data_IF_334458255363
#
_entry.id   IF_334458255363
#
_cell.length_a   1.000
_cell.length_b   1.000
_cell.length_c   1.000
_cell.angle_alpha   90.00
_cell.angle_beta   90.00
_cell.angle_gamma   90.00
#
_symmetry.space_group_name_H-M   'P 1'
#
loop_
_entity.id
_entity.type
_entity.pdbx_description
1 polymer ?
#
# COMPACT_ATOMS: atom_id res chain seq x y z
N UNK A 1 -5.99 -3.07 50.00
CA UNK A 1 -7.06 -4.39 48.68
C UNK A 1 -7.20 -3.67 47.53
N UNK A 2 -6.58 -3.75 46.99
CA UNK A 2 -6.43 -3.67 45.57
C UNK A 2 -7.14 -2.87 44.76
N UNK A 3 -6.43 -1.28 43.88
CA UNK A 3 -5.60 -1.48 43.04
C UNK A 3 -6.21 -2.26 41.67
N UNK A 4 -6.66 -1.43 40.71
CA UNK A 4 -7.25 -2.35 39.35
C UNK A 4 -6.62 -1.34 38.68
N UNK A 5 -4.64 -1.70 37.87
CA UNK A 5 -4.04 -0.97 37.19
C UNK A 5 -4.66 -1.18 36.17
N UNK A 6 -4.08 0.25 35.26
CA UNK A 6 -3.88 0.52 34.37
C UNK A 6 -3.68 -0.86 32.65
N UNK A 7 -3.89 -1.55 32.27
CA UNK A 7 -3.46 -2.55 31.27
C UNK A 7 -2.77 -1.66 30.19
N UNK A 8 -1.47 -1.92 30.47
CA UNK A 8 -0.05 -1.27 29.87
C UNK A 8 0.02 -2.80 28.72
N UNK A 9 -0.89 -2.44 27.62
CA UNK A 9 -0.40 -3.29 26.74
C UNK A 9 0.98 -3.90 26.25
N UNK A 10 0.89 -5.19 26.60
CA UNK A 10 2.66 -5.97 26.24
C UNK A 10 3.32 -6.21 25.02
N UNK A 11 4.13 -5.20 24.69
CA UNK A 11 4.87 -5.24 23.43
C UNK A 11 5.68 -6.42 23.54
N UNK A 12 5.27 -7.73 22.63
CA UNK A 12 6.06 -8.78 22.24
C UNK A 12 7.25 -8.43 22.47
N UNK A 13 8.42 -8.66 22.75
CA UNK A 13 9.53 -8.83 22.72
C UNK A 13 10.00 -9.49 21.49
N UNK A 14 10.98 -9.28 20.31
CA UNK A 14 11.07 -10.14 19.55
C UNK A 14 12.65 -10.11 19.64
N UNK A 15 12.78 -11.61 20.36
CA UNK A 15 13.81 -11.64 20.74
C UNK A 15 14.99 -11.45 19.65
N UNK A 16 16.25 -11.13 19.76
CA UNK A 16 17.59 -10.81 19.00
C UNK A 16 18.44 -11.29 19.26
N UNK A 17 19.11 -12.47 19.72
CA UNK A 17 20.04 -12.67 19.96
C UNK A 17 21.26 -12.90 18.99
N UNK A 18 21.60 -11.32 18.82
CA UNK A 18 23.17 -11.99 17.98
C UNK A 18 23.89 -10.66 19.36
N UNK A 19 24.82 -11.36 19.94
CA UNK A 19 26.14 -10.61 20.53
C UNK A 19 27.01 -9.86 19.61
N UNK A 20 26.26 -9.10 20.57
CA UNK A 20 27.22 -7.56 20.61
C UNK A 20 27.99 -7.28 21.79
N UNK A 21 28.72 -7.51 22.18
CA UNK A 21 28.89 -7.52 23.86
C UNK A 21 29.74 -5.99 24.25
N UNK A 22 29.57 -5.11 23.38
CA UNK A 22 30.44 -3.80 23.62
C UNK A 22 29.61 -2.42 22.88
N UNK A 23 28.10 -2.82 22.47
CA UNK A 23 26.89 -1.97 22.87
C UNK A 23 26.96 -0.73 23.76
N UNK A 24 27.56 0.36 24.32
CA UNK A 24 27.38 1.63 25.35
C UNK A 24 25.16 1.68 25.49
N UNK A 25 25.07 2.16 26.49
CA UNK A 25 23.59 2.25 26.78
C UNK A 25 22.86 3.21 26.09
N UNK A 26 23.70 4.07 25.34
CA UNK A 26 23.10 5.09 24.77
C UNK A 26 23.53 4.46 23.12
N UNK A 27 24.11 3.55 22.96
CA UNK A 27 24.06 2.98 21.46
C UNK A 27 22.62 1.90 21.32
N UNK A 28 22.74 1.17 22.46
CA UNK A 28 21.15 0.23 22.40
C UNK A 28 19.77 1.34 22.60
N UNK A 29 19.85 2.40 23.52
CA UNK A 29 18.95 3.30 23.13
C UNK A 29 18.35 4.07 21.40
N UNK A 30 19.49 4.55 21.28
CA UNK A 30 19.57 5.07 19.85
C UNK A 30 19.37 4.00 18.80
N UNK A 31 19.96 2.89 18.90
CA UNK A 31 19.27 1.47 18.20
C UNK A 31 17.64 0.92 18.37
N UNK A 32 17.25 1.03 19.17
CA UNK A 32 15.69 1.24 19.04
C UNK A 32 14.99 2.12 18.65
N UNK A 33 15.59 3.47 18.77
CA UNK A 33 14.96 4.27 18.74
C UNK A 33 14.79 4.61 16.81
N UNK A 34 15.66 4.24 16.40
CA UNK A 34 15.75 3.93 15.01
C UNK A 34 15.14 2.78 14.16
N UNK A 35 15.17 1.67 15.12
CA UNK A 35 14.24 0.78 14.69
C UNK A 35 13.02 0.94 14.94
N UNK A 36 12.53 1.42 15.78
CA UNK A 36 10.99 1.90 15.70
C UNK A 36 10.49 2.89 14.66
N UNK A 37 11.76 4.07 14.38
CA UNK A 37 11.35 4.73 12.98
C UNK A 37 11.15 3.98 11.93
N UNK A 38 12.09 3.25 11.33
CA UNK A 38 11.78 2.25 10.27
C UNK A 38 10.94 1.65 10.32
N UNK A 39 10.31 0.75 11.14
CA UNK A 39 8.94 0.06 11.53
C UNK A 39 7.53 1.15 11.29
N UNK A 40 8.16 2.01 11.51
CA UNK A 40 6.36 3.56 11.67
C UNK A 40 6.78 3.35 9.47
N UNK A 41 8.37 3.60 9.77
CA UNK A 41 7.77 4.30 7.71
C UNK A 41 7.50 3.39 6.97
N UNK A 42 7.65 1.90 7.52
CA UNK A 42 7.39 0.29 6.59
C UNK A 42 5.75 0.67 6.75
N UNK A 43 5.33 0.75 7.46
CA UNK A 43 3.33 0.83 8.17
C UNK A 43 2.61 1.99 7.71
N UNK A 44 3.65 2.74 7.73
CA UNK A 44 2.70 4.03 6.36
C UNK A 44 2.75 3.76 4.98
N UNK A 45 3.88 2.73 4.86
CA UNK A 45 3.64 2.85 3.36
C UNK A 45 2.77 2.10 2.61
N UNK A 46 2.20 2.68 1.39
CA UNK A 46 1.20 2.19 0.96
C UNK A 46 1.12 1.05 0.41
N UNK A 47 2.39 0.41 -0.27
CA UNK A 47 2.74 -0.75 -0.75
C UNK A 47 3.00 -1.67 -0.02
N UNK A 48 2.85 -2.82 -0.62
CA UNK A 48 3.81 -4.03 0.54
C UNK A 48 4.63 -4.21 -0.85
N UNK A 49 5.66 -4.36 -0.20
CA UNK A 49 7.03 -5.28 -1.32
C UNK A 49 8.42 -6.04 -0.38
N UNK A 50 8.95 -6.66 -0.87
CA UNK A 50 9.75 -7.48 -0.49
C UNK A 50 10.55 -7.03 1.11
N UNK A 51 10.80 -5.12 0.91
CA UNK A 51 11.16 -4.66 1.80
C UNK A 51 11.06 -4.36 3.22
N UNK A 52 9.49 -4.25 3.20
CA UNK A 52 8.55 -4.26 4.00
C UNK A 52 7.43 -5.62 4.67
N UNK A 53 7.49 -6.26 3.73
CA UNK A 53 6.57 -7.19 4.42
C UNK A 53 6.76 -7.81 5.34
N UNK A 54 7.99 -7.81 5.94
CA UNK A 54 8.17 -8.45 7.34
C UNK A 54 7.71 -7.64 8.31
N UNK A 55 7.63 -6.48 8.08
CA UNK A 55 7.20 -5.86 9.39
C UNK A 55 5.15 -5.42 8.80
N UNK A 56 4.85 -5.10 7.81
CA UNK A 56 3.26 -5.16 7.63
C UNK A 56 3.07 -6.11 8.01
N UNK A 57 3.12 -8.23 7.40
CA UNK A 57 2.62 -9.20 8.04
C UNK A 57 3.34 -9.89 8.50
N UNK A 58 3.94 -9.14 9.49
CA UNK A 58 4.52 -9.83 11.18
C UNK A 58 4.09 -11.01 11.70
N UNK A 59 2.60 -10.92 11.40
CA UNK A 59 2.04 -11.89 12.39
C UNK A 59 1.91 -13.47 11.13
N UNK A 60 2.45 -13.41 9.95
CA UNK A 60 2.37 -13.98 8.87
C UNK A 60 3.68 -14.80 8.69
N UNK A 61 3.73 -16.07 8.07
CA UNK A 61 4.29 -16.73 7.14
C UNK A 61 4.93 -16.22 5.80
N UNK A 62 5.32 -15.07 5.70
CA UNK A 62 5.45 -14.17 4.59
C UNK A 62 6.12 -14.70 3.52
N UNK A 63 7.13 -15.67 3.84
CA UNK A 63 8.16 -16.01 3.02
C UNK A 63 7.69 -16.66 1.66
N UNK A 64 6.62 -17.82 1.75
CA UNK A 64 5.92 -18.19 0.61
C UNK A 64 5.58 -17.22 -0.57
N UNK A 65 4.94 -15.86 0.02
CA UNK A 65 4.44 -14.83 -0.79
C UNK A 65 5.94 -14.06 -1.35
N UNK A 66 6.80 -13.67 -0.43
CA UNK A 66 7.67 -12.80 -1.04
C UNK A 66 8.34 -12.36 -2.03
N UNK A 67 8.51 -13.57 -2.67
CA UNK A 67 9.30 -13.40 -3.68
C UNK A 67 7.73 -13.14 -4.76
N UNK A 68 7.02 -12.71 -4.70
CA UNK A 68 6.02 -12.62 -5.54
C UNK A 68 5.69 -11.21 -6.06
N UNK A 69 6.27 -10.81 -4.13
CA UNK A 69 5.68 -8.75 -3.93
C UNK A 69 7.32 -8.38 -4.83
N UNK A 70 6.52 -7.49 -5.30
CA UNK A 70 7.96 -5.99 -5.76
C UNK A 70 9.11 -6.01 -4.77
N UNK A 71 10.18 -6.43 -5.48
CA UNK A 71 11.30 -5.92 -4.91
C UNK A 71 11.49 -5.02 -3.78
N UNK A 72 10.68 -3.40 -4.68
CA UNK A 72 11.06 -2.68 -3.33
C UNK A 72 9.49 -1.64 -3.80
N UNK A 73 9.59 -0.67 -2.18
CA UNK A 73 7.85 0.25 -3.02
C UNK A 73 8.22 0.86 -3.90
N UNK A 74 7.42 1.03 -4.82
CA UNK A 74 7.23 2.03 -5.42
C UNK A 74 7.03 3.54 -5.05
N UNK A 75 7.45 4.47 -5.59
CA UNK A 75 7.17 6.00 -5.00
C UNK A 75 6.49 7.07 -6.08
N UNK A 76 5.43 6.47 -6.32
CA UNK A 76 4.42 7.58 -7.02
C UNK A 76 4.41 8.64 -6.33
N UNK A 77 5.09 9.68 -7.28
CA UNK A 77 4.96 10.95 -7.11
C UNK A 77 4.72 11.55 -8.40
N UNK A 78 4.08 12.49 -8.07
CA UNK A 78 3.29 13.13 -9.33
C UNK A 78 2.68 14.19 -9.13
N UNK A 79 2.74 15.57 -9.68
CA UNK A 79 2.50 17.03 -9.73
C UNK A 79 1.06 17.30 -9.90
N UNK A 80 0.20 16.34 -10.82
CA UNK A 80 -0.97 16.54 -10.73
C UNK A 80 -1.36 15.13 -10.90
N UNK A 81 -2.97 15.32 -10.22
CA UNK A 81 -3.48 13.83 -9.88
C UNK A 81 -5.09 13.39 -9.92
N UNK A 82 -5.57 12.69 -11.06
CA UNK A 82 -7.18 12.64 -10.59
C UNK A 82 -7.48 11.19 -9.96
N UNK A 83 -8.53 10.81 -9.19
CA UNK A 83 -8.79 9.89 -8.16
C UNK A 83 -10.24 9.65 -8.93
N UNK A 84 -10.29 9.00 -9.91
CA UNK A 84 -11.90 8.93 -10.32
C UNK A 84 -12.36 7.61 -9.82
N UNK A 85 -13.38 7.70 -9.42
CA UNK A 85 -14.70 6.56 -8.78
C UNK A 85 -15.33 5.72 -9.74
N UNK A 86 -16.54 5.28 -9.60
CA UNK A 86 -17.49 4.65 -10.22
C UNK A 86 -18.91 4.83 -10.35
N UNK A 87 -19.32 6.72 -9.76
CA UNK A 87 -20.39 6.67 -9.21
C UNK A 87 -21.23 7.46 -11.11
N UNK A 88 -22.20 6.67 -10.89
CA UNK A 88 -22.91 6.74 -12.15
C UNK A 88 -23.36 8.17 -12.48
N UNK A 89 -23.69 9.63 -11.52
CA UNK A 89 -23.13 10.98 -11.97
C UNK A 89 -22.05 11.44 -13.00
N UNK A 90 -21.18 10.72 -13.45
CA UNK A 90 -20.58 10.87 -14.11
C UNK A 90 -20.63 11.23 -15.20
N UNK A 91 -21.40 10.54 -15.80
CA UNK A 91 -22.05 10.17 -16.82
C UNK A 91 -23.00 11.52 -17.59
N UNK A 92 -23.76 12.41 -16.26
CA UNK A 92 -23.93 13.76 -16.35
C UNK A 92 -23.18 14.93 -17.13
N UNK A 93 -21.68 14.50 -17.60
CA UNK A 93 -20.88 15.29 -18.11
C UNK A 93 -19.54 14.83 -18.92
N UNK A 94 -18.66 15.71 -19.34
CA UNK A 94 -17.46 14.90 -20.08
C UNK A 94 -16.45 15.66 -19.77
N UNK A 95 -15.82 14.30 -19.18
CA UNK A 95 -14.92 15.53 -17.92
C UNK A 95 -13.54 14.62 -18.25
N UNK A 96 -13.41 13.88 -19.61
CA UNK A 96 -12.67 12.74 -19.59
C UNK A 96 -11.39 13.14 -20.37
N UNK A 97 -11.36 14.57 -21.17
CA UNK A 97 -9.99 15.49 -21.46
C UNK A 97 -9.54 16.20 -20.24
N UNK A 98 -10.36 16.59 -18.62
CA UNK A 98 -9.94 17.09 -17.62
C UNK A 98 -9.39 16.44 -16.92
N UNK A 99 -10.01 14.67 -16.86
CA UNK A 99 -9.27 13.66 -16.31
C UNK A 99 -7.77 13.69 -17.00
N UNK A 100 -7.76 13.31 -17.86
CA UNK A 100 -6.52 12.77 -18.47
C UNK A 100 -5.44 13.76 -18.97
N UNK A 101 -5.66 14.94 -18.27
CA UNK A 101 -4.50 16.04 -18.86
C UNK A 101 -3.44 16.38 -16.85
N UNK A 102 -3.92 15.43 -16.24
CA UNK A 102 -3.25 14.57 -14.70
C UNK A 102 -2.47 14.21 -15.01
N UNK A 103 -0.82 13.61 -14.65
CA UNK A 103 0.32 13.54 -14.67
C UNK A 103 -0.31 11.46 -14.27
N UNK A 104 -0.90 11.55 -13.15
CA UNK A 104 -1.17 10.44 -12.97
C UNK A 104 -2.82 10.47 -12.48
N UNK A 105 -3.35 9.08 -12.91
CA UNK A 105 -4.99 8.69 -12.76
C UNK A 105 -5.04 7.53 -12.18
N UNK A 106 -6.28 7.78 -11.16
CA UNK A 106 -6.31 6.74 -9.87
C UNK A 106 -7.33 6.13 -10.17
N UNK A 107 -7.76 4.69 -10.63
CA UNK A 107 -9.00 4.31 -10.42
C UNK A 107 -9.58 2.93 -9.99
N UNK A 108 -10.57 2.86 -9.69
CA UNK A 108 -11.02 1.95 -8.89
C UNK A 108 -11.85 1.00 -9.35
N UNK A 109 -11.20 -0.86 -8.89
CA UNK A 109 -11.88 -1.84 -9.49
C UNK A 109 -12.35 -1.65 -10.95
N UNK A 110 -13.22 -2.21 -11.29
CA UNK A 110 -13.85 -2.38 -13.08
C UNK A 110 -13.64 -1.26 -13.42
N UNK A 111 -13.88 -0.24 -13.06
CA UNK A 111 -14.48 1.86 -14.16
C UNK A 111 -13.90 1.49 -15.52
N UNK A 112 -14.69 1.44 -16.19
CA UNK A 112 -14.24 0.83 -17.93
C UNK A 112 -13.63 2.21 -18.41
N UNK A 113 -12.69 2.12 -19.41
CA UNK A 113 -12.21 3.05 -19.99
C UNK A 113 -11.49 2.85 -21.25
N UNK A 114 -12.39 1.69 -21.84
CA UNK A 114 -12.60 1.83 -23.25
C UNK A 114 -13.94 1.93 -24.01
N UNK A 115 -14.17 2.53 -25.19
CA UNK A 115 -15.34 2.55 -25.47
C UNK A 115 -15.32 4.34 -25.86
N UNK A 116 -15.37 4.66 -27.23
CA UNK A 116 -15.29 5.99 -27.42
C UNK A 116 -16.59 7.30 -26.11
N UNK A 117 -17.62 6.18 -26.32
CA UNK A 117 -18.50 6.69 -24.99
C UNK A 117 -18.59 6.88 -23.24
N UNK A 118 -17.25 6.30 -23.00
CA UNK A 118 -16.80 6.60 -21.58
C UNK A 118 -15.70 7.33 -21.90
N UNK A 119 -14.57 7.09 -22.92
CA UNK A 119 -13.64 8.10 -22.85
C UNK A 119 -13.67 9.69 -22.53
N UNK A 120 -15.24 10.15 -23.26
CA UNK A 120 -15.60 11.30 -23.47
C UNK A 120 -16.05 11.49 -22.16
N UNK A 121 -16.25 10.56 -21.31
CA UNK A 121 -16.99 10.59 -19.95
C UNK A 121 -15.82 11.39 -18.84
N UNK A 122 -15.04 9.64 -18.61
CA UNK A 122 -14.12 9.69 -17.78
C UNK A 122 -12.71 9.64 -18.50
N UNK A 123 -12.32 9.27 -19.51
CA UNK A 123 -10.63 9.68 -19.72
C UNK A 123 -10.54 8.30 -20.32
N UNK A 124 -8.99 8.07 -20.66
CA UNK A 124 -8.89 6.86 -21.15
C UNK A 124 -7.47 6.20 -20.00
N UNK A 125 -7.06 7.51 -19.56
CA UNK A 125 -6.17 7.38 -18.32
C UNK A 125 -6.30 6.41 -17.83
N UNK A 126 -4.84 5.64 -17.54
CA UNK A 126 -5.16 5.07 -16.26
C UNK A 126 -3.41 4.72 -15.58
N UNK A 127 -3.12 5.25 -14.63
CA UNK A 127 -1.82 4.93 -14.02
C UNK A 127 -1.85 4.22 -12.47
N UNK A 128 -2.66 4.05 -11.87
CA UNK A 128 -2.74 3.04 -11.20
C UNK A 128 -4.87 2.92 -10.72
N UNK A 129 -4.77 1.34 -10.79
CA UNK A 129 -5.97 0.88 -10.65
C UNK A 129 -5.82 -0.13 -8.75
N UNK A 130 -6.89 0.83 -8.11
CA UNK A 130 -7.17 0.02 -6.79
C UNK A 130 -8.26 -1.23 -6.64
N UNK A 131 -7.86 -2.53 -6.81
CA UNK A 131 -8.70 -3.52 -6.57
C UNK A 131 -8.97 -4.01 -5.65
N UNK A 132 -10.13 -4.35 -5.53
CA UNK A 132 -10.56 -4.74 -4.17
C UNK A 132 -10.64 -6.53 -4.14
N UNK A 133 -10.59 -7.36 -3.09
CA UNK A 133 -10.65 -8.73 -2.95
C UNK A 133 -11.10 -9.14 -4.20
N UNK A 134 -12.39 -9.12 -4.22
CA UNK A 134 -13.50 -10.03 -5.76
C UNK A 134 -12.84 -9.29 -6.68
N UNK A 135 -12.25 -8.43 -7.25
CA UNK A 135 -11.94 -8.16 -8.51
C UNK A 135 -10.58 -8.60 -8.59
N UNK A 136 -9.39 -8.67 -7.76
CA UNK A 136 -8.06 -9.09 -8.11
C UNK A 136 -8.54 -10.94 -8.62
N UNK A 137 -9.54 -11.51 -7.98
CA UNK A 137 -9.73 -12.97 -8.55
C UNK A 137 -10.02 -12.97 -10.08
N UNK A 138 -10.82 -11.66 -10.41
CA UNK A 138 -11.54 -11.59 -11.78
C UNK A 138 -10.69 -11.10 -12.66
N UNK A 139 -9.58 -10.13 -12.19
CA UNK A 139 -8.58 -9.46 -13.01
C UNK A 139 -7.40 -10.93 -13.51
N UNK A 140 -7.29 -11.75 -12.32
CA UNK A 140 -6.29 -13.09 -12.32
C UNK A 140 -6.77 -14.30 -13.43
N UNK A 141 -8.63 -14.41 -13.29
CA UNK A 141 -8.79 -15.61 -13.94
C UNK A 141 -9.21 -15.47 -15.35
N UNK A 142 -9.85 -14.19 -15.48
CA UNK A 142 -9.90 -13.66 -16.84
C UNK A 142 -8.81 -13.43 -17.95
N UNK A 143 -7.84 -13.62 -17.71
CA UNK A 143 -6.68 -13.59 -18.77
C UNK A 143 -6.44 -12.08 -19.13
N UNK A 144 -7.17 -11.23 -18.61
CA UNK A 144 -7.29 -9.58 -19.31
C UNK A 144 -5.93 -9.00 -19.71
N UNK A 145 -4.83 -9.25 -19.29
CA UNK A 145 -3.20 -9.09 -19.22
C UNK A 145 -2.48 -10.39 -19.89
N UNK A 146 -3.53 -11.33 -20.83
CA UNK A 146 -2.24 -12.00 -21.64
C UNK A 146 -2.80 -11.33 -23.24
#
# INVERSE_FOLDING_TARGET
MNDFDEVVADEQQVDVTAEDDDATPTTRSQHRRSRSEARAAALEDIFVSQDNVGVVLASQNYNAIKKFLPTSSPTPRSRTCAVVGNAGVLKLGRHGSSIDRHDAVWRVNQAPVGGKEYQAIVGSKVTFRLLNSKWSTVYCEDGVYS
#
